data_IF_656524317987
#
_entry.id   IF_656524317987
#
_cell.length_a   1.000
_cell.length_b   1.000
_cell.length_c   1.000
_cell.angle_alpha   90.00
_cell.angle_beta   90.00
_cell.angle_gamma   90.00
#
_symmetry.space_group_name_H-M   'P 1'
#
loop_
_entity.id
_entity.type
_entity.pdbx_description
1 polymer ?
#
# COMPACT_ATOMS: atom_id res chain seq x y z
N UNK A 1 -60.23 5.78 -68.85
CA UNK A 1 -60.41 5.40 -67.07
C UNK A 1 -59.24 5.70 -66.73
N UNK A 2 -58.76 6.90 -65.84
CA UNK A 2 -57.52 6.67 -65.35
C UNK A 2 -57.17 6.01 -63.99
N UNK A 3 -56.34 4.86 -63.84
CA UNK A 3 -56.30 5.00 -62.75
C UNK A 3 -54.73 5.27 -62.20
N UNK A 4 -55.13 5.56 -60.64
CA UNK A 4 -54.15 6.71 -60.10
C UNK A 4 -52.97 5.56 -59.47
N UNK A 5 -51.79 6.18 -59.77
CA UNK A 5 -50.96 5.61 -58.90
C UNK A 5 -50.15 6.00 -57.69
N UNK A 6 -50.33 5.32 -56.52
CA UNK A 6 -50.03 5.93 -55.13
C UNK A 6 -48.51 5.49 -55.22
N UNK A 7 -48.27 6.56 -55.20
CA UNK A 7 -46.59 6.65 -54.22
C UNK A 7 -46.46 6.01 -52.99
N UNK A 8 -46.03 4.81 -52.55
CA UNK A 8 -45.80 4.96 -51.03
C UNK A 8 -44.53 5.24 -50.45
N UNK A 9 -44.20 6.21 -49.77
CA UNK A 9 -43.02 6.63 -49.12
C UNK A 9 -42.52 5.62 -47.98
N UNK A 10 -41.57 5.15 -48.09
CA UNK A 10 -41.06 4.53 -47.07
C UNK A 10 -39.88 5.15 -46.09
N UNK A 11 -40.66 5.45 -44.83
CA UNK A 11 -39.91 6.38 -43.59
C UNK A 11 -38.91 4.71 -42.97
N UNK A 12 -37.68 5.40 -43.88
CA UNK A 12 -36.28 4.40 -42.83
C UNK A 12 -36.46 4.91 -41.06
N UNK A 13 -37.03 3.78 -40.43
CA UNK A 13 -36.69 4.94 -39.04
C UNK A 13 -34.93 4.61 -38.69
N UNK A 14 -34.55 5.81 -38.61
CA UNK A 14 -33.03 5.36 -38.21
C UNK A 14 -33.25 4.66 -36.30
N UNK A 15 -32.80 4.07 -35.94
CA UNK A 15 -33.02 3.40 -34.75
C UNK A 15 -31.30 3.64 -34.20
N UNK A 16 -31.59 5.03 -33.03
CA UNK A 16 -30.37 5.05 -32.28
C UNK A 16 -29.84 4.02 -31.87
N UNK A 17 -28.21 3.60 -32.18
CA UNK A 17 -27.11 2.76 -31.76
C UNK A 17 -27.06 2.75 -30.16
N UNK A 18 -27.48 2.37 -29.42
CA UNK A 18 -27.37 2.08 -27.92
C UNK A 18 -26.02 2.10 -27.49
N UNK A 19 -25.11 2.54 -27.31
CA UNK A 19 -24.22 2.08 -27.05
C UNK A 19 -23.87 1.18 -26.10
N UNK A 20 -23.16 0.21 -26.29
CA UNK A 20 -23.60 -0.44 -25.43
C UNK A 20 -22.49 -0.50 -24.95
N UNK A 21 -21.76 -0.04 -23.09
CA UNK A 21 -20.70 0.11 -22.77
C UNK A 21 -20.56 -1.26 -22.57
N UNK A 22 -19.00 -1.79 -22.95
CA UNK A 22 -18.84 -2.65 -23.03
C UNK A 22 -17.95 -3.02 -21.64
N UNK A 23 -18.69 -3.59 -20.56
CA UNK A 23 -18.16 -3.24 -18.90
C UNK A 23 -17.06 -4.83 -19.55
N UNK A 24 -16.16 -4.18 -19.67
CA UNK A 24 -14.56 -5.08 -19.85
C UNK A 24 -14.75 -6.42 -18.61
N UNK A 25 -14.84 -7.59 -19.17
CA UNK A 25 -14.67 -8.16 -17.99
C UNK A 25 -13.75 -8.27 -17.09
N UNK A 26 -13.89 -8.40 -15.81
CA UNK A 26 -13.28 -7.72 -14.95
C UNK A 26 -12.20 -9.20 -14.22
N UNK A 27 -11.08 -9.10 -14.37
CA UNK A 27 -10.43 -10.79 -14.58
C UNK A 27 -10.37 -11.04 -12.35
N UNK A 28 -10.32 -12.10 -12.23
CA UNK A 28 -10.66 -12.53 -11.31
C UNK A 28 -9.70 -12.55 -10.13
N UNK A 29 -9.03 -12.05 -9.04
CA UNK A 29 -7.81 -12.54 -8.37
C UNK A 29 -7.89 -13.93 -7.24
N UNK A 30 -7.23 -14.64 -7.46
CA UNK A 30 -7.30 -15.96 -6.31
C UNK A 30 -6.19 -15.32 -5.27
N UNK A 31 -7.65 -15.45 -4.21
CA UNK A 31 -6.36 -14.71 -2.68
C UNK A 31 -6.82 -16.27 -1.70
N UNK A 32 -5.77 -16.15 -0.94
CA UNK A 32 -5.25 -17.53 -0.40
C UNK A 32 -5.35 -16.69 0.91
N UNK A 33 -5.85 -17.55 2.08
CA UNK A 33 -5.23 -17.37 3.69
C UNK A 33 -5.14 -17.63 4.68
N UNK A 34 -4.37 -17.57 5.37
CA UNK A 34 -4.19 -18.51 6.77
C UNK A 34 -4.17 -17.97 7.94
N UNK A 35 -4.65 -18.40 8.88
CA UNK A 35 -5.14 -18.25 10.27
C UNK A 35 -3.91 -18.17 10.87
N UNK A 36 -3.48 -16.93 11.64
CA UNK A 36 -2.53 -16.72 12.28
C UNK A 36 -2.67 -17.85 13.35
N UNK A 37 -2.19 -18.28 14.19
CA UNK A 37 -2.39 -19.53 15.58
C UNK A 37 -2.72 -18.59 16.76
N UNK A 38 -1.80 -17.08 16.91
CA UNK A 38 -2.76 -16.39 17.94
C UNK A 38 -3.80 -15.64 18.21
N UNK A 39 -4.86 -16.01 18.17
CA UNK A 39 -6.08 -15.04 18.49
C UNK A 39 -5.89 -13.76 18.42
N UNK A 40 -6.33 -12.50 18.17
CA UNK A 40 -6.81 -11.38 18.40
C UNK A 40 -5.91 -10.69 18.32
N UNK A 41 -4.36 -11.04 17.44
CA UNK A 41 -3.07 -10.15 17.57
C UNK A 41 -3.41 -9.34 16.70
N UNK A 42 -3.82 -9.29 15.75
CA UNK A 42 -3.83 -7.92 14.28
C UNK A 42 -2.67 -8.24 13.86
N UNK A 43 -2.79 -9.61 13.42
CA UNK A 43 -1.33 -9.25 12.21
C UNK A 43 -1.45 -8.67 11.18
N UNK A 44 -0.33 -8.19 10.73
CA UNK A 44 -0.23 -7.12 9.51
C UNK A 44 0.82 -6.40 9.01
N UNK A 45 1.17 -5.89 8.24
CA UNK A 45 1.97 -5.44 7.39
C UNK A 45 3.48 -5.96 6.95
N UNK A 46 3.13 -6.97 6.67
CA UNK A 46 4.37 -7.88 5.71
C UNK A 46 5.02 -7.52 4.89
N UNK A 47 6.00 -8.30 5.19
CA UNK A 47 7.09 -8.17 4.42
C UNK A 47 7.90 -9.60 3.94
N UNK A 48 8.63 -9.72 2.33
CA UNK A 48 9.42 -11.32 2.44
C UNK A 48 10.74 -11.32 2.12
N UNK A 49 11.57 -11.82 3.24
CA UNK A 49 12.72 -12.24 2.96
C UNK A 49 13.11 -13.04 1.76
N UNK A 50 14.26 -13.25 1.49
CA UNK A 50 15.20 -13.62 0.02
C UNK A 50 14.38 -15.06 0.04
N UNK A 51 14.48 -15.64 1.35
CA UNK A 51 14.51 -16.97 1.40
C UNK A 51 12.96 -17.32 1.09
N UNK A 52 12.05 -16.37 0.94
CA UNK A 52 10.35 -16.72 0.59
C UNK A 52 9.66 -16.86 1.94
N UNK A 53 10.56 -16.31 3.46
CA UNK A 53 9.85 -16.52 4.41
C UNK A 53 8.99 -15.32 4.32
N UNK A 54 7.66 -15.29 5.01
CA UNK A 54 7.12 -13.64 5.49
C UNK A 54 6.96 -13.16 7.00
N UNK A 55 7.80 -12.41 7.04
CA UNK A 55 7.63 -11.61 8.24
C UNK A 55 7.09 -10.58 8.19
N UNK A 56 6.14 -10.68 9.19
CA UNK A 56 4.57 -9.66 10.06
C UNK A 56 4.76 -9.64 11.95
N UNK A 57 3.91 -8.58 11.90
CA UNK A 57 3.94 -7.94 13.18
C UNK A 57 2.42 -8.37 13.48
N UNK A 58 1.86 -8.96 15.34
CA UNK A 58 0.69 -8.79 15.78
C UNK A 58 1.01 -7.61 16.55
N UNK A 59 0.46 -6.55 16.18
CA UNK A 59 0.53 -5.20 17.17
C UNK A 59 -0.65 -5.23 18.36
N UNK A 60 -1.64 -5.94 18.37
CA UNK A 60 -2.50 -6.35 19.90
C UNK A 60 -1.95 -7.38 20.70
N UNK A 61 -0.35 -8.05 19.75
CA UNK A 61 0.05 -9.44 20.61
C UNK A 61 1.35 -8.82 21.17
N UNK A 62 1.75 -7.95 20.74
CA UNK A 62 3.14 -7.31 21.06
C UNK A 62 4.37 -8.33 20.27
N UNK A 63 4.53 -8.71 19.08
CA UNK A 63 4.99 -9.69 18.68
C UNK A 63 5.54 -9.50 16.59
N UNK A 64 6.88 -9.55 16.64
CA UNK A 64 7.03 -9.91 15.56
C UNK A 64 7.14 -11.44 15.21
N UNK A 65 6.41 -12.08 13.97
CA UNK A 65 6.67 -12.84 13.17
C UNK A 65 7.03 -13.28 12.34
N UNK A 66 7.04 -14.48 11.98
CA UNK A 66 7.67 -15.46 10.28
C UNK A 66 6.60 -16.23 10.26
N UNK A 67 6.60 -16.74 8.80
CA UNK A 67 5.88 -17.38 8.02
C UNK A 67 6.10 -18.23 6.96
N UNK A 68 6.39 -19.67 7.13
CA UNK A 68 6.84 -20.10 5.80
C UNK A 68 5.82 -20.68 5.22
N UNK A 69 5.27 -20.15 4.01
CA UNK A 69 4.26 -20.52 3.13
C UNK A 69 4.19 -22.32 2.74
N UNK A 70 5.53 -22.54 2.85
CA UNK A 70 5.58 -23.75 1.75
C UNK A 70 5.35 -25.35 3.18
N UNK A 71 5.84 -24.68 4.39
CA UNK A 71 5.32 -25.64 5.59
C UNK A 71 3.89 -25.49 5.94
N UNK A 72 3.55 -24.36 6.07
CA UNK A 72 2.32 -23.61 6.63
C UNK A 72 2.69 -23.33 8.08
N UNK A 73 3.88 -23.21 8.38
CA UNK A 73 4.62 -22.68 9.57
C UNK A 73 4.43 -21.72 10.15
N UNK A 74 4.20 -21.39 11.50
CA UNK A 74 4.29 -19.85 11.91
C UNK A 74 5.02 -19.95 13.01
N UNK A 75 6.07 -19.31 13.41
CA UNK A 75 7.17 -18.81 14.76
C UNK A 75 7.18 -17.52 15.17
N UNK A 76 6.99 -17.18 16.22
CA UNK A 76 7.11 -15.64 17.30
C UNK A 76 7.94 -15.49 17.87
N UNK A 77 8.67 -14.06 17.93
CA UNK A 77 9.01 -13.78 18.72
C UNK A 77 8.34 -12.71 19.90
N UNK A 78 8.31 -12.92 20.80
CA UNK A 78 7.77 -11.93 22.01
C UNK A 78 8.33 -10.65 22.33
N UNK A 79 7.72 -9.51 21.68
CA UNK A 79 8.35 -8.19 22.01
C UNK A 79 7.98 -7.98 24.02
N UNK A 80 8.95 -6.96 24.21
CA UNK A 80 7.80 -6.13 26.02
C UNK A 80 6.60 -5.76 25.65
N UNK A 81 5.82 -5.95 26.49
CA UNK A 81 4.25 -5.28 26.62
C UNK A 81 4.27 -3.68 26.88
N UNK A 82 3.16 -3.74 25.14
CA UNK A 82 3.26 -2.53 24.62
C UNK A 82 4.48 -1.71 23.72
N UNK A 83 4.70 -2.66 22.95
CA UNK A 83 5.49 -2.36 22.31
C UNK A 83 4.73 -1.78 20.82
N UNK A 84 3.45 -2.82 20.79
CA UNK A 84 2.47 -2.05 19.82
C UNK A 84 3.02 -1.61 18.13
N UNK A 85 3.85 -2.97 18.07
CA UNK A 85 4.85 -2.86 16.87
C UNK A 85 3.81 -2.63 15.67
N UNK A 86 4.19 -1.74 14.63
CA UNK A 86 3.50 -1.14 13.43
C UNK A 86 3.82 -2.09 11.97
N UNK A 87 5.04 -1.95 11.74
CA UNK A 87 5.52 -2.90 10.53
C UNK A 87 6.45 -3.18 10.85
N UNK A 88 6.74 -4.26 9.88
CA UNK A 88 8.53 -5.07 10.07
C UNK A 88 8.71 -4.50 8.39
N UNK A 89 10.36 -4.94 7.91
CA UNK A 89 11.04 -4.71 7.09
C UNK A 89 12.20 -5.78 6.96
N UNK A 90 11.74 -6.91 5.95
CA UNK A 90 13.82 -7.40 5.81
C UNK A 90 14.50 -6.23 4.46
N UNK A 91 15.74 -6.48 5.38
CA UNK A 91 16.24 -5.51 4.43
C UNK A 91 17.15 -6.05 3.38
N UNK A 92 17.89 -5.28 2.49
CA UNK A 92 18.68 -5.98 1.04
C UNK A 92 19.53 -7.15 2.38
N UNK A 93 20.08 -6.68 3.59
CA UNK A 93 21.49 -7.72 4.20
C UNK A 93 20.49 -9.05 5.27
N UNK A 94 19.28 -8.98 5.17
CA UNK A 94 18.20 -10.10 5.66
C UNK A 94 18.25 -9.95 6.95
N UNK A 95 18.33 -8.41 7.69
CA UNK A 95 18.07 -7.88 9.37
C UNK A 95 16.26 -7.81 8.89
N UNK A 96 15.90 -7.89 10.37
CA UNK A 96 14.63 -7.64 10.55
C UNK A 96 14.58 -6.51 11.17
N UNK A 97 13.67 -5.89 10.45
CA UNK A 97 13.53 -4.52 11.48
C UNK A 97 12.36 -4.29 12.27
N UNK A 98 11.14 -3.82 12.85
CA UNK A 98 10.50 -3.30 13.40
C UNK A 98 10.06 -1.78 13.56
N UNK A 99 8.99 -1.20 13.55
CA UNK A 99 9.01 -0.03 14.39
C UNK A 99 8.24 -0.55 15.42
N UNK A 100 8.49 -0.38 16.58
CA UNK A 100 7.92 -0.30 18.06
C UNK A 100 6.95 0.93 18.26
N UNK A 101 5.78 1.05 17.68
CA UNK A 101 5.31 2.46 17.47
C UNK A 101 4.53 2.73 18.64
N UNK A 102 4.75 2.02 19.72
CA UNK A 102 3.69 2.32 20.81
C UNK A 102 4.93 2.92 22.05
N UNK A 103 5.82 2.69 21.85
CA UNK A 103 7.26 2.69 22.58
C UNK A 103 8.41 3.56 22.10
N UNK A 104 8.42 3.84 20.98
CA UNK A 104 9.18 5.06 20.57
C UNK A 104 10.52 4.69 20.11
N UNK A 105 10.58 3.54 19.42
CA UNK A 105 11.91 2.87 18.84
C UNK A 105 11.69 2.24 17.62
N UNK A 106 12.75 1.88 16.97
CA UNK A 106 13.20 0.57 15.74
C UNK A 106 13.66 0.10 16.43
N UNK A 107 13.31 -1.38 16.46
CA UNK A 107 13.62 -2.54 16.99
C UNK A 107 14.39 -3.73 15.39
N UNK A 108 15.53 -3.92 15.70
CA UNK A 108 16.03 -4.93 15.07
C UNK A 108 16.18 -6.47 16.23
N UNK A 109 15.74 -7.40 15.54
CA UNK A 109 14.96 -8.96 15.93
C UNK A 109 16.89 -9.76 15.28
N UNK A 110 17.36 -10.52 16.13
CA UNK A 110 17.70 -11.55 15.75
C UNK A 110 17.35 -13.09 15.67
N UNK A 111 17.01 -13.44 14.55
CA UNK A 111 16.11 -14.67 14.28
C UNK A 111 16.73 -15.86 14.97
N UNK A 112 17.99 -15.74 15.28
CA UNK A 112 18.59 -16.65 15.66
C UNK A 112 18.75 -17.14 17.20
N UNK A 113 18.69 -16.12 17.92
CA UNK A 113 18.39 -15.80 19.42
C UNK A 113 17.18 -15.73 19.64
N UNK A 114 16.37 -14.76 19.07
CA UNK A 114 15.21 -13.67 19.71
C UNK A 114 15.43 -12.13 20.63
N UNK A 115 16.62 -12.17 20.13
CA UNK A 115 17.35 -10.82 20.70
C UNK A 115 16.72 -9.32 20.05
N UNK A 116 16.58 -8.65 20.94
CA UNK A 116 16.09 -7.39 20.04
C UNK A 116 17.03 -6.28 20.91
N UNK A 117 17.72 -5.90 19.54
CA UNK A 117 18.63 -4.25 19.57
C UNK A 117 17.14 -3.05 19.23
N UNK A 118 17.32 -2.43 20.18
CA UNK A 118 16.73 -1.05 20.58
C UNK A 118 17.36 0.28 20.22
N UNK A 119 16.48 0.72 18.95
CA UNK A 119 17.01 2.26 18.51
C UNK A 119 15.93 3.30 19.00
N UNK A 120 16.18 3.75 20.46
CA UNK A 120 15.16 4.76 20.73
C UNK A 120 15.12 6.15 20.03
N UNK A 121 14.19 6.43 19.60
CA UNK A 121 13.55 7.72 18.39
C UNK A 121 13.84 8.74 19.53
N UNK A 122 14.36 10.20 18.94
CA UNK A 122 14.46 11.19 19.84
C UNK A 122 13.19 11.31 20.48
N UNK A 123 13.35 12.32 21.74
CA UNK A 123 12.34 12.59 22.41
C UNK A 123 10.99 13.55 21.70
N UNK A 124 11.97 14.21 20.79
CA UNK A 124 11.50 15.61 20.02
C UNK A 124 9.75 15.25 19.04
N UNK A 125 8.91 15.09 19.85
CA UNK A 125 7.81 14.22 19.25
C UNK A 125 7.76 12.91 18.37
N UNK A 126 9.55 12.37 18.12
CA UNK A 126 9.69 10.90 17.25
C UNK A 126 8.85 9.77 18.27
N UNK A 127 8.13 9.94 18.68
CA UNK A 127 7.47 8.55 19.59
C UNK A 127 6.75 7.61 19.25
N UNK A 128 6.06 7.82 17.72
CA UNK A 128 5.45 6.65 17.18
C UNK A 128 5.95 6.48 15.66
N UNK A 129 7.09 5.74 15.75
CA UNK A 129 7.57 5.63 14.70
C UNK A 129 7.02 4.40 14.26
N UNK A 130 6.63 4.71 12.94
CA UNK A 130 4.95 4.05 11.95
C UNK A 130 5.59 3.13 10.59
N UNK A 131 5.43 3.72 9.87
CA UNK A 131 5.95 2.81 8.57
C UNK A 131 7.42 2.65 7.99
N UNK A 132 7.89 1.52 7.78
CA UNK A 132 9.73 1.81 7.63
C UNK A 132 9.44 1.66 5.91
N UNK A 133 11.22 1.98 5.77
CA UNK A 133 11.94 1.36 4.57
C UNK A 133 13.32 1.76 4.31
N UNK A 134 13.68 0.42 3.69
CA UNK A 134 15.06 0.74 3.81
C UNK A 134 15.88 1.36 2.20
N UNK A 135 17.07 2.23 2.39
CA UNK A 135 17.07 2.91 0.84
C UNK A 135 18.36 2.45 0.34
N UNK A 136 18.80 2.22 -1.04
CA UNK A 136 20.12 1.86 -1.19
C UNK A 136 21.30 2.03 -0.27
N UNK A 137 21.20 3.13 0.06
CA UNK A 137 22.44 3.10 1.41
C UNK A 137 22.35 2.15 2.66
N UNK A 138 21.24 1.57 2.56
CA UNK A 138 21.24 0.25 3.97
C UNK A 138 20.38 1.42 4.98
N UNK A 139 20.07 2.68 4.93
CA UNK A 139 19.62 3.27 5.45
C UNK A 139 17.94 3.24 6.40
N UNK A 140 17.56 3.03 7.11
CA UNK A 140 15.97 3.38 7.37
C UNK A 140 15.39 4.42 7.29
N UNK A 141 13.83 4.80 6.21
CA UNK A 141 13.51 5.82 6.16
C UNK A 141 12.05 5.10 7.47
N UNK A 142 11.43 6.00 7.91
CA UNK A 142 10.55 6.12 8.65
C UNK A 142 9.61 7.00 8.99
N UNK A 143 8.38 6.81 8.69
CA UNK A 143 7.24 8.04 9.22
C UNK A 143 7.12 8.00 10.64
N UNK A 144 6.83 9.52 11.50
CA UNK A 144 6.55 9.22 12.54
C UNK A 144 5.05 9.55 12.73
N UNK A 145 4.09 9.38 12.79
CA UNK A 145 2.66 9.86 12.57
C UNK A 145 1.92 11.04 13.19
N UNK A 146 2.26 10.49 14.63
CA UNK A 146 1.38 11.44 15.83
C UNK A 146 2.30 12.36 15.95
N UNK A 147 3.43 12.44 15.60
CA UNK A 147 4.82 13.12 15.55
C UNK A 147 4.92 14.56 14.62
N UNK A 148 4.36 14.01 13.78
CA UNK A 148 3.96 14.98 12.25
C UNK A 148 5.71 15.15 12.01
N UNK A 149 6.34 14.22 11.76
CA UNK A 149 7.48 13.89 11.77
C UNK A 149 8.05 13.12 10.64
N UNK A 150 9.18 13.13 9.53
CA UNK A 150 9.59 12.02 8.86
C UNK A 150 11.31 11.85 8.73
N UNK A 151 11.92 10.74 9.23
CA UNK A 151 12.82 10.17 9.81
C UNK A 151 13.69 9.54 8.67
N UNK A 152 14.89 9.78 9.22
CA UNK A 152 16.03 8.48 8.59
C UNK A 152 16.91 8.02 9.50
N UNK A 153 16.94 6.67 9.75
CA UNK A 153 17.89 6.27 10.62
C UNK A 153 19.47 5.47 9.87
N UNK A 154 20.64 5.98 9.86
CA UNK A 154 22.03 5.53 9.30
C UNK A 154 22.05 4.40 10.01
N UNK A 155 22.39 2.99 9.75
CA UNK A 155 22.68 2.33 10.38
C UNK A 155 24.04 2.20 10.75
N UNK A 156 25.02 2.19 9.90
CA UNK A 156 26.56 2.96 10.48
C UNK A 156 27.25 3.37 11.12
N UNK A 157 26.58 4.91 11.08
CA UNK A 157 26.83 6.04 12.35
C UNK A 157 26.06 5.60 13.48
N UNK A 158 24.88 4.94 13.27
CA UNK A 158 23.69 5.35 14.60
C UNK A 158 22.93 6.12 14.58
N UNK A 159 23.02 7.13 13.69
CA UNK A 159 22.30 9.09 13.80
C UNK A 159 21.07 8.65 12.84
N UNK A 160 20.37 9.29 13.80
CA UNK A 160 18.87 9.59 13.37
C UNK A 160 18.67 11.13 12.94
N UNK A 161 18.57 11.46 12.02
CA UNK A 161 17.79 12.65 11.16
C UNK A 161 16.00 12.80 11.30
N UNK A 162 15.65 14.03 11.49
CA UNK A 162 14.43 13.94 11.63
C UNK A 162 13.97 15.36 10.68
N UNK A 163 12.89 15.61 9.74
CA UNK A 163 12.51 16.59 9.42
C UNK A 163 11.16 16.73 9.66
N UNK A 164 10.32 18.15 10.20
CA UNK A 164 9.26 18.57 10.44
C UNK A 164 8.01 18.83 8.94
N UNK A 165 6.94 18.40 9.04
CA UNK A 165 5.68 18.67 7.96
C UNK A 165 5.23 19.77 8.67
N UNK A 166 4.84 20.92 8.23
CA UNK A 166 4.66 22.04 8.41
C UNK A 166 3.39 22.35 9.03
N UNK A 167 2.13 21.78 8.82
CA UNK A 167 1.27 22.06 8.68
C UNK A 167 0.75 20.52 10.22
N UNK A 168 0.14 20.88 11.61
CA UNK A 168 0.07 20.49 12.33
C UNK A 168 -0.77 19.26 12.03
N UNK A 169 -1.28 18.19 12.61
CA UNK A 169 -1.59 17.40 12.22
C UNK A 169 -2.02 16.29 10.97
N UNK A 170 -0.78 16.80 10.35
CA UNK A 170 -0.61 16.02 8.65
C UNK A 170 -0.55 14.77 8.99
N UNK A 171 -0.02 14.01 9.80
CA UNK A 171 -0.25 12.39 10.10
C UNK A 171 0.83 12.11 8.97
N UNK A 172 2.30 12.02 8.61
CA UNK A 172 3.03 11.09 7.52
C UNK A 172 2.82 10.02 7.88
N UNK A 173 2.40 9.08 6.38
CA UNK A 173 1.97 7.65 6.95
C UNK A 173 2.64 6.59 6.23
N UNK A 174 2.03 6.58 4.81
CA UNK A 174 2.66 6.03 3.90
C UNK A 174 4.08 6.45 3.53
N UNK A 175 4.76 5.36 3.09
CA UNK A 175 6.09 6.36 2.91
C UNK A 175 6.57 5.04 1.70
N UNK A 176 7.64 5.39 0.61
CA UNK A 176 7.68 5.23 -0.95
C UNK A 176 9.09 5.88 -1.07
N UNK A 177 10.27 5.17 -1.83
CA UNK A 177 11.34 6.06 -2.34
C UNK A 177 11.40 5.81 -3.94
N UNK A 178 11.38 7.10 -4.36
CA UNK A 178 12.44 6.52 -5.29
C UNK A 178 13.67 6.14 -6.09
N UNK A 179 13.80 5.98 -7.48
CA UNK A 179 15.61 5.72 -8.04
C UNK A 179 16.42 6.06 -7.02
N UNK A 180 16.15 7.73 -7.00
CA UNK A 180 17.21 8.13 -6.30
C UNK A 180 17.08 8.51 -4.41
N UNK A 181 16.89 7.49 -4.01
CA UNK A 181 16.25 7.32 -2.59
C UNK A 181 15.43 8.19 -1.85
N UNK A 182 14.64 9.51 -2.73
CA UNK A 182 13.95 10.29 -1.97
C UNK A 182 12.54 9.88 -1.40
N UNK A 183 12.84 10.02 -0.59
CA UNK A 183 11.56 9.93 0.39
C UNK A 183 9.86 10.56 0.26
N UNK A 184 9.18 9.81 -1.04
CA UNK A 184 7.48 9.98 -1.11
C UNK A 184 6.90 9.78 0.11
N UNK A 185 5.98 10.51 1.06
CA UNK A 185 5.51 10.72 2.03
C UNK A 185 3.56 11.28 1.84
N UNK A 186 2.66 9.95 2.47
CA UNK A 186 1.53 10.71 2.33
C UNK A 186 1.08 10.83 3.64
N UNK A 187 0.50 12.48 3.71
CA UNK A 187 0.67 13.54 4.90
C UNK A 187 -1.48 12.85 5.06
N UNK A 188 -1.90 11.92 5.32
CA UNK A 188 -3.22 11.51 5.70
C UNK A 188 -3.61 12.35 6.74
N UNK A 189 -3.72 13.11 7.27
CA UNK A 189 -4.22 14.11 8.07
C UNK A 189 -4.63 15.55 7.50
N UNK A 190 -4.14 15.58 5.89
CA UNK A 190 -4.66 16.60 4.70
C UNK A 190 -4.28 16.26 3.62
N UNK A 191 -4.60 16.95 2.87
CA UNK A 191 -4.64 16.85 1.20
C UNK A 191 -3.02 16.99 0.80
N UNK A 192 -2.09 16.16 1.10
CA UNK A 192 -0.98 16.50 0.72
C UNK A 192 -0.10 15.53 0.58
N UNK A 193 0.87 15.49 -0.16
CA UNK A 193 2.03 14.98 -0.51
C UNK A 193 3.15 15.27 0.50
N UNK A 194 4.33 14.82 0.72
CA UNK A 194 5.76 14.93 1.41
C UNK A 194 6.91 14.33 0.40
N UNK A 195 7.73 15.12 0.13
CA UNK A 195 8.83 14.98 -0.56
C UNK A 195 10.15 14.92 -0.46
N UNK A 196 10.91 14.01 0.61
CA UNK A 196 11.96 14.37 1.31
C UNK A 196 13.46 14.07 0.35
N UNK A 197 14.41 14.87 0.06
CA UNK A 197 15.55 14.71 -0.92
C UNK A 197 16.56 13.93 0.30
N UNK A 198 16.74 12.31 -0.39
CA UNK A 198 17.56 11.75 -0.04
C UNK A 198 19.30 12.60 0.61
N UNK A 199 19.64 13.67 -0.53
CA UNK A 199 20.83 14.29 0.22
C UNK A 199 21.20 15.11 1.00
N UNK A 200 20.05 16.21 0.83
CA UNK A 200 19.89 17.71 1.39
C UNK A 200 19.48 17.41 2.65
N UNK A 201 18.11 16.45 2.61
CA UNK A 201 17.18 16.31 3.88
C UNK A 201 16.05 17.03 3.76
N UNK A 202 15.99 17.48 2.70
CA UNK A 202 15.09 19.00 2.46
C UNK A 202 13.69 18.60 2.13
N UNK A 203 12.87 18.97 2.54
CA UNK A 203 11.46 18.70 2.44
C UNK A 203 10.68 19.52 1.76
N UNK A 204 9.51 19.08 0.96
CA UNK A 204 8.89 19.59 -0.31
C UNK A 204 7.44 18.96 0.19
N UNK A 205 6.32 20.15 0.39
CA UNK A 205 5.00 19.68 0.37
C UNK A 205 3.96 19.85 -1.06
N UNK A 206 3.32 18.98 -1.10
CA UNK A 206 2.35 18.62 -2.65
C UNK A 206 1.40 18.86 -2.04
N UNK A 207 0.11 20.07 -2.78
CA UNK A 207 -1.03 19.94 -2.50
C UNK A 207 -1.91 19.11 -3.53
N UNK A 208 -2.71 18.57 -2.84
CA UNK A 208 -3.01 17.51 -3.95
C UNK A 208 -4.48 18.33 -4.56
N UNK A 209 -5.26 17.78 -5.69
CA UNK A 209 -6.09 18.90 -6.42
C UNK A 209 -7.35 19.27 -5.63
N UNK A 210 -7.53 17.87 -4.86
CA UNK A 210 -9.01 17.92 -3.80
C UNK A 210 -8.95 18.13 -2.59
N UNK A 211 -9.35 19.18 -2.15
CA UNK A 211 -9.26 19.70 -0.24
C UNK A 211 -9.35 18.64 0.54
N UNK A 212 -10.88 17.79 0.14
CA UNK A 212 -11.16 16.62 1.03
C UNK A 212 -10.45 15.21 0.70
N UNK A 213 -9.69 15.20 -0.06
CA UNK A 213 -8.81 13.90 -0.30
C UNK A 213 -7.76 13.96 0.69
N UNK A 214 -7.78 11.85 1.36
CA UNK A 214 -6.86 12.05 2.34
C UNK A 214 -6.07 10.76 1.74
N UNK A 215 -4.51 11.04 1.62
CA UNK A 215 -3.67 10.20 0.92
C UNK A 215 -3.22 9.38 1.68
N UNK A 216 -3.59 8.16 1.86
CA UNK A 216 -2.59 7.49 3.26
C UNK A 216 -1.55 6.17 2.60
N UNK A 217 -1.48 5.72 1.81
CA UNK A 217 -0.87 4.70 1.22
C UNK A 217 -0.32 4.93 -0.25
N UNK A 218 0.64 4.22 -0.73
CA UNK A 218 1.33 5.12 -1.63
C UNK A 218 1.84 3.51 -2.35
N UNK A 219 2.09 4.05 -4.09
CA UNK A 219 3.05 3.86 -4.58
C UNK A 219 3.98 3.81 -5.76
N UNK A 220 5.06 4.01 -5.67
CA UNK A 220 5.67 4.39 -6.07
C UNK A 220 6.28 3.78 -7.93
N UNK A 221 5.79 4.24 -9.11
CA UNK A 221 6.72 3.75 -10.28
C UNK A 221 7.06 4.66 -11.30
N UNK A 222 7.76 4.19 -12.24
CA UNK A 222 8.73 4.91 -13.57
C UNK A 222 7.26 6.11 -14.06
N UNK A 223 6.12 5.84 -14.03
CA UNK A 223 5.18 6.85 -14.30
C UNK A 223 4.98 7.41 -13.01
N UNK A 224 5.19 7.81 -12.24
CA UNK A 224 5.31 8.44 -10.97
C UNK A 224 4.50 7.93 -9.75
N UNK A 225 4.44 8.65 -8.45
CA UNK A 225 3.22 8.22 -7.11
C UNK A 225 2.17 8.31 -7.49
N UNK A 226 1.61 6.95 -7.40
CA UNK A 226 0.15 7.04 -6.95
C UNK A 226 -0.19 6.80 -5.32
N UNK A 227 -1.67 7.53 -5.65
CA UNK A 227 -1.75 7.73 -3.62
C UNK A 227 -3.17 6.59 -3.91
N UNK A 228 -3.66 6.13 -2.83
CA UNK A 228 -5.18 6.11 -2.34
C UNK A 228 -5.78 7.36 -1.96
N UNK A 229 -6.75 7.60 -2.19
CA UNK A 229 -7.63 8.82 -1.74
C UNK A 229 -8.92 7.60 -0.41
N UNK A 230 -8.22 7.75 1.06
CA UNK A 230 -9.48 7.11 2.13
C UNK A 230 -10.51 7.15 1.97
N UNK A 231 -10.43 8.94 1.86
CA UNK A 231 -11.94 9.65 2.32
C UNK A 231 -12.62 9.38 1.24
N UNK A 232 -12.71 10.14 -0.30
CA UNK A 232 -13.53 10.28 -1.17
C UNK A 232 -13.07 8.93 -2.27
N UNK A 233 -12.12 8.12 -2.62
CA UNK A 233 -12.33 6.65 -2.86
C UNK A 233 -11.83 7.04 -4.68
N UNK A 234 -10.36 7.48 -4.13
CA UNK A 234 -9.82 8.39 -6.11
C UNK A 234 -8.94 7.35 -5.76
N UNK A 235 -8.18 7.05 -6.82
CA UNK A 235 -6.81 6.64 -7.32
C UNK A 235 -6.56 7.88 -7.90
N UNK A 236 -5.26 8.38 -7.01
CA UNK A 236 -4.67 9.84 -7.95
C UNK A 236 -3.23 8.87 -8.27
N UNK A 237 -2.58 9.32 -9.31
CA UNK A 237 -1.27 9.82 -9.62
C UNK A 237 -0.60 11.49 -9.96
N UNK A 238 0.63 11.64 -8.81
CA UNK A 238 1.32 12.85 -9.01
C UNK A 238 2.52 12.26 -9.85
N UNK A 239 3.28 13.29 -10.78
CA UNK A 239 3.85 12.97 -11.70
C UNK A 239 5.67 14.36 -11.48
N UNK A 240 6.14 13.80 -10.81
CA UNK A 240 6.94 14.59 -10.01
C UNK A 240 7.58 15.86 -11.22
N UNK A 241 7.74 14.89 -12.57
CA UNK A 241 8.84 15.81 -13.43
C UNK A 241 7.97 17.31 -14.08
N UNK A 242 6.43 16.79 -14.48
CA UNK A 242 6.02 17.81 -15.27
C UNK A 242 4.87 18.47 -13.79
N UNK A 243 4.45 18.12 -12.54
CA UNK A 243 3.59 18.41 -11.65
C UNK A 243 2.59 18.11 -12.00
N UNK A 244 2.00 17.29 -13.00
CA UNK A 244 0.81 16.70 -12.96
C UNK A 244 -0.11 16.27 -12.28
N UNK A 245 -1.06 16.24 -12.06
CA UNK A 245 -2.08 15.13 -11.35
C UNK A 245 -3.23 14.49 -12.40
N UNK A 246 -3.14 12.92 -12.20
CA UNK A 246 -4.49 12.50 -12.66
C UNK A 246 -5.17 11.69 -11.30
N UNK A 247 -6.61 11.24 -11.94
CA UNK A 247 -7.46 10.76 -10.79
C UNK A 247 -8.13 9.87 -11.33
N UNK A 248 -8.23 8.86 -10.84
CA UNK A 248 -9.79 7.64 -11.27
C UNK A 248 -10.45 7.15 -10.41
N UNK A 249 -11.93 7.59 -10.67
CA UNK A 249 -12.81 6.94 -9.68
C UNK A 249 -12.45 5.24 -8.82
N UNK A 250 -12.39 5.21 -8.16
CA UNK A 250 -12.28 3.75 -7.69
C UNK A 250 -13.39 2.94 -7.66
N UNK A 251 -13.68 1.73 -7.91
CA UNK A 251 -15.20 0.82 -8.11
C UNK A 251 -16.06 0.95 -6.86
N UNK A 252 -15.17 1.11 -5.58
CA UNK A 252 -15.86 1.32 -4.19
C UNK A 252 -16.25 2.60 -4.07
N UNK A 253 -16.10 3.40 -4.78
CA UNK A 253 -16.74 5.00 -5.05
C UNK A 253 -16.56 5.43 -3.63
N UNK A 254 -17.26 6.41 -3.03
CA UNK A 254 -17.68 6.67 -1.42
C UNK A 254 -17.34 5.74 -0.54
N UNK A 255 -17.59 4.45 -0.57
CA UNK A 255 -17.11 3.59 0.13
C UNK A 255 -15.72 2.58 0.01
N UNK A 256 -15.45 3.35 -0.59
CA UNK A 256 -13.75 2.33 -1.11
C UNK A 256 -13.21 2.77 0.06
N UNK A 257 -12.32 3.12 0.86
CA UNK A 257 -11.94 3.39 1.96
C UNK A 257 -10.78 2.81 1.72
N UNK A 258 -10.20 2.88 0.55
CA UNK A 258 -8.92 2.52 -0.22
C UNK A 258 -7.47 2.75 0.95
N UNK A 259 -6.52 1.44 1.40
CA UNK A 259 -5.90 1.55 2.24
C UNK A 259 -4.38 1.11 2.25
N UNK A 260 -4.49 -0.38 2.34
CA UNK A 260 -3.12 -1.22 1.22
C UNK A 260 -2.86 -0.30 -0.37
N UNK A 261 -1.37 -0.44 -0.47
CA UNK A 261 -1.22 -0.09 -2.27
C UNK A 261 -0.16 -0.91 -2.14
N UNK A 262 0.16 -1.64 -3.55
CA UNK A 262 1.52 -1.52 -3.97
C UNK A 262 1.39 -1.70 -5.45
N UNK A 263 2.68 -1.77 -5.76
CA UNK A 263 3.01 -1.95 -7.60
C UNK A 263 3.44 -3.08 -8.03
N UNK A 264 3.44 -3.61 -8.79
CA UNK A 264 3.90 -4.95 -9.28
C UNK A 264 5.09 -4.66 -10.35
N UNK A 265 6.12 -5.67 -10.27
CA UNK A 265 6.77 -5.23 -11.45
C UNK A 265 7.04 -4.90 -12.89
N UNK A 266 5.47 -4.62 -13.09
CA UNK A 266 5.29 -4.13 -14.55
C UNK A 266 4.53 -2.77 -14.06
N UNK A 267 4.57 -2.58 -12.84
CA UNK A 267 4.28 -0.75 -12.56
C UNK A 267 2.68 -0.57 -12.38
N UNK A 268 1.56 -1.91 -12.40
CA UNK A 268 0.31 -1.68 -12.49
C UNK A 268 -0.08 -1.27 -10.80
N UNK A 269 -0.70 -0.83 -10.40
CA UNK A 269 -1.40 -0.90 -8.95
C UNK A 269 -1.94 -1.49 -8.55
N UNK A 270 -2.15 -1.96 -7.47
CA UNK A 270 -2.87 -3.07 -6.66
C UNK A 270 -2.91 -2.25 -5.45
N UNK A 271 -4.56 -1.91 -4.57
CA UNK A 271 -4.87 -1.94 -3.54
C UNK A 271 -6.06 -2.60 -2.86
N UNK A 272 -6.79 -2.58 -1.45
CA UNK A 272 -7.56 -3.10 -0.89
C UNK A 272 -8.34 -1.40 -0.38
N UNK A 273 -9.90 -1.89 -0.82
CA UNK A 273 -11.05 -1.13 -0.66
C UNK A 273 -11.78 -1.57 0.81
N UNK A 274 -11.05 -1.07 1.82
CA UNK A 274 -11.53 -1.98 3.12
C UNK A 274 -12.97 -1.24 4.09
N UNK A 275 -13.47 -0.72 2.89
CA UNK A 275 -14.68 -0.05 3.72
C UNK A 275 -16.05 -1.16 3.02
N UNK A 276 -15.47 -2.10 1.48
CA UNK A 276 -16.44 -3.13 0.99
C UNK A 276 -16.31 -4.29 2.42
N UNK A 277 -17.62 -5.25 2.73
CA UNK A 277 -17.36 -6.08 3.47
C UNK A 277 -18.02 -7.56 2.64
N UNK A 278 -17.55 -8.26 2.19
CA UNK A 278 -15.93 -8.30 2.36
C UNK A 278 -15.52 -7.22 1.83
N UNK A 279 -13.71 -7.07 2.34
CA UNK A 279 -12.90 -6.25 1.71
C UNK A 279 -12.65 -6.43 0.31
N UNK A 280 -12.42 -5.76 -0.65
CA UNK A 280 -12.28 -5.92 -2.17
C UNK A 280 -10.94 -5.40 -2.35
N UNK A 281 -9.84 -6.56 -2.94
CA UNK A 281 -8.77 -6.22 -3.90
C UNK A 281 -8.63 -6.08 -5.38
N UNK A 282 -8.21 -4.67 -5.46
CA UNK A 282 -8.59 -4.21 -6.78
C UNK A 282 -7.39 -3.77 -7.48
N UNK A 283 -7.01 -4.18 -9.16
CA UNK A 283 -5.97 -4.16 -9.66
C UNK A 283 -6.38 -2.89 -10.80
N UNK A 284 -5.21 -1.76 -11.01
CA UNK A 284 -5.51 -1.31 -12.01
C UNK A 284 -4.20 -0.53 -12.79
N UNK A 285 -4.21 -0.66 -14.23
CA UNK A 285 -3.46 -0.50 -15.19
C UNK A 285 -2.88 0.28 -15.59
N UNK A 286 -2.13 1.50 -15.03
CA UNK A 286 -1.90 2.76 -15.61
C UNK A 286 -1.90 2.84 -17.27
N UNK A 287 -0.80 1.84 -18.01
CA UNK A 287 -0.89 1.84 -19.24
C UNK A 287 -2.33 2.02 -19.89
N UNK A 288 -3.34 1.21 -19.68
CA UNK A 288 -4.75 1.38 -20.17
C UNK A 288 -5.52 2.03 -19.51
N UNK A 289 -5.19 2.84 -17.81
CA UNK A 289 -5.75 3.42 -17.41
C UNK A 289 -7.29 2.82 -17.02
N UNK A 290 -7.17 1.49 -16.81
CA UNK A 290 -8.57 0.76 -16.40
C UNK A 290 -8.41 -0.07 -14.93
N UNK A 291 -9.03 0.00 -13.93
CA UNK A 291 -9.30 -1.23 -13.36
C UNK A 291 -9.69 -2.21 -14.43
N UNK A 292 -9.02 -3.66 -14.04
CA UNK A 292 -8.98 -5.14 -14.75
C UNK A 292 -9.18 -6.16 -13.77
N UNK A 293 -8.93 -5.97 -12.83
CA UNK A 293 -9.19 -6.94 -11.36
C UNK A 293 -9.39 -6.77 -10.06
N UNK A 294 -10.37 -7.71 -9.84
CA UNK A 294 -10.60 -7.44 -8.75
C UNK A 294 -11.17 -8.98 -7.73
N UNK A 295 -11.22 -9.36 -6.97
CA UNK A 295 -11.50 -10.03 -5.87
C UNK A 295 -11.57 -9.72 -4.37
N UNK A 296 -12.89 -10.36 -3.81
CA UNK A 296 -13.04 -10.59 -2.56
C UNK A 296 -12.35 -11.24 -1.05
N UNK A 297 -11.63 -10.72 -0.25
CA UNK A 297 -11.02 -11.09 0.75
C UNK A 297 -12.07 -12.52 1.58
N UNK A 298 -11.49 -13.81 1.56
CA UNK A 298 -12.55 -14.61 1.87
C UNK A 298 -12.89 -14.29 3.50
N UNK A 299 -11.69 -14.38 4.06
CA UNK A 299 -12.21 -14.03 5.81
C UNK A 299 -13.33 -12.28 6.14
N UNK A 300 -13.21 -12.01 5.21
CA UNK A 300 -13.69 -10.34 5.19
C UNK A 300 -12.67 -9.11 4.87
N UNK A 301 -11.24 -10.01 5.74
CA UNK A 301 -10.32 -8.97 5.57
C UNK A 301 -10.51 -7.58 7.08
N UNK A 302 -11.35 -7.32 7.28
CA UNK A 302 -11.43 -6.19 8.06
C UNK A 302 -10.67 -4.97 7.97
N UNK A 303 -9.30 -5.05 8.43
CA UNK A 303 -8.34 -3.69 7.80
C UNK A 303 -7.28 -4.37 7.37
N UNK A 304 -7.09 -4.24 5.84
CA UNK A 304 -5.87 -4.31 5.30
C UNK A 304 -4.66 -2.88 5.04
N UNK A 305 -3.71 -3.15 5.88
CA UNK A 305 -3.28 -1.94 6.27
C UNK A 305 -1.58 -1.67 4.83
N UNK A 306 -1.65 -2.64 4.87
CA UNK A 306 -0.04 -2.75 3.97
C UNK A 306 -0.04 -3.90 3.55
N UNK A 307 0.26 -3.65 2.23
CA UNK A 307 0.38 -5.42 1.10
C UNK A 307 1.99 -5.16 0.33
N UNK A 308 2.76 -6.19 0.74
CA UNK A 308 4.10 -6.01 -0.21
C UNK A 308 4.25 -7.45 -1.39
N UNK A 309 4.52 -6.97 -2.66
CA UNK A 309 4.74 -7.12 -3.90
C UNK A 309 5.86 -8.60 -4.03
N UNK A 310 5.51 -9.81 -4.25
CA UNK A 310 6.68 -10.68 -4.15
C UNK A 310 6.95 -11.42 -5.72
N UNK A 311 7.96 -10.47 -6.22
CA UNK A 311 8.48 -11.24 -7.70
C UNK A 311 8.13 -12.20 -8.04
N UNK A 312 9.25 -13.24 -6.99
CA UNK A 312 9.34 -14.65 -7.14
C UNK A 312 8.43 -15.36 -7.63
N UNK A 313 6.98 -15.20 -6.71
CA UNK A 313 5.59 -15.46 -6.82
C UNK A 313 4.75 -15.30 -7.92
N UNK A 314 4.95 -14.01 -7.93
CA UNK A 314 4.10 -13.12 -8.93
C UNK A 314 2.50 -13.17 -7.95
N UNK A 315 3.29 -12.56 -6.33
CA UNK A 315 1.90 -12.45 -5.79
C UNK A 315 1.71 -11.74 -4.92
N UNK A 316 1.04 -10.95 -3.87
CA UNK A 316 0.98 -9.30 -2.90
C UNK A 316 0.73 -10.30 -1.50
N UNK A 317 1.22 -10.27 -0.71
CA UNK A 317 1.57 -10.67 1.05
C UNK A 317 0.56 -9.31 1.38
N UNK A 318 -0.30 -9.32 2.40
CA UNK A 318 -0.94 -8.64 2.84
C UNK A 318 -1.38 -9.51 4.53
N UNK A 319 -1.55 -8.55 5.30
CA UNK A 319 -1.94 -9.13 6.44
C UNK A 319 -3.47 -8.62 7.21
N UNK A 320 -4.29 -9.18 7.90
CA UNK A 320 -6.11 -8.32 7.94
C UNK A 320 -6.07 -8.28 9.40
N UNK A 321 -6.92 -7.78 9.64
CA UNK A 321 -7.64 -7.71 10.91
C UNK A 321 -8.27 -8.89 11.94
N UNK A 322 -8.61 -9.58 10.65
CA UNK A 322 -9.24 -10.58 10.48
C UNK A 322 -8.48 -11.84 11.53
N UNK A 323 -7.32 -11.51 11.61
CA UNK A 323 -6.64 -12.45 12.17
C UNK A 323 -5.97 -13.58 10.72
N UNK A 324 -5.74 -13.10 9.68
CA UNK A 324 -4.88 -14.10 8.65
C UNK A 324 -3.73 -13.43 8.28
N UNK A 325 -3.05 -14.16 7.58
CA UNK A 325 -2.00 -13.85 6.65
C UNK A 325 -2.67 -13.96 5.26
N UNK A 326 -2.83 -13.00 4.34
CA UNK A 326 -3.08 -13.48 2.86
C UNK A 326 -2.43 -13.46 2.22
N UNK A 327 -2.38 -14.41 0.55
CA UNK A 327 -1.65 -14.07 -0.37
C UNK A 327 -2.94 -13.62 -1.87
N UNK A 328 -2.57 -12.49 -2.41
CA UNK A 328 -3.23 -12.83 -3.61
C UNK A 328 -2.58 -12.73 -4.95
N UNK A 329 -2.92 -13.74 -5.64
CA UNK A 329 -1.97 -14.49 -6.86
C UNK A 329 -2.51 -13.22 -7.98
N UNK A 330 -1.56 -12.79 -8.39
CA UNK A 330 -1.39 -11.52 -9.71
C UNK A 330 -1.55 -12.55 -10.66
N UNK A 331 -3.08 -12.12 -11.68
CA UNK A 331 -3.36 -12.39 -13.12
C UNK A 331 -2.41 -12.15 -13.81
N UNK A 332 -1.84 -12.97 -14.67
CA UNK A 332 -0.75 -12.41 -15.86
C UNK A 332 -1.81 -12.09 -17.45
N UNK A 333 -1.09 -11.39 -18.15
CA UNK A 333 -2.07 -10.66 -18.95
C UNK A 333 -2.32 -12.00 -20.19
N UNK A 334 -3.32 -11.90 -20.83
CA UNK A 334 -4.12 -13.14 -21.96
C UNK A 334 -2.45 -13.08 -22.64
N UNK A 335 -2.25 -14.76 -23.19
CA UNK A 335 -0.93 -14.28 -24.36
C UNK A 335 -1.42 -13.81 -25.51
N UNK A 336 -0.36 -12.99 -25.76
CA UNK A 336 -0.90 -12.24 -27.18
C UNK A 336 -1.27 -13.51 -28.13
N UNK A 337 -2.62 -13.26 -28.67
CA UNK A 337 -3.11 -13.87 -29.99
C UNK A 337 -1.94 -14.53 -30.86
N UNK A 338 -1.45 -15.67 -31.30
CA UNK A 338 0.03 -16.13 -31.87
C UNK A 338 -0.64 -16.12 -33.45
#
# INVERSE_FOLDING_TARGET
MRRIMTAAASILAVLPALAQENEAATTAIEIREWPVPWEKTRPRDPDVAADGQIWFVGQAGDYVAVFDPEGEVFERFDLADGAGPHNVIVTDDQEIWYSGNKAAHLGRLDPATGEIHRVPTPEDHAQDPHTLIEDSQGRIWFTVQWGNRIGRYDRGTGEIELVGVSQPRSRPYGIKLDAEDNAWVALFGTNKLARVDAETFELTEIELPRKDARPRRLAHTDRGVFYGDYAEGYLGRYDPESGEFKEWRMPGADKSGAYAMAADDRGRIWFVETWQDPNRFVGFDPETERFFAMGEIPSGGGTVRHMVFDPKTNSIWFGTDTNHIGQAMIPQPPEPET
#
